data_IF_184709680206
#
_entry.id   IF_184709680206
#
_cell.length_a   1.000
_cell.length_b   1.000
_cell.length_c   1.000
_cell.angle_alpha   90.00
_cell.angle_beta   90.00
_cell.angle_gamma   90.00
#
_symmetry.space_group_name_H-M   'P 1'
#
loop_
_entity.id
_entity.type
_entity.pdbx_description
1 polymer ?
#
# COMPACT_ATOMS: atom_id res chain seq x y z
N UNK A 1 -74.15 22.77 -32.40
CA UNK A 1 -72.99 22.67 -30.44
C UNK A 1 -72.46 21.82 -30.84
N UNK A 2 -71.38 21.61 -31.33
CA UNK A 2 -70.50 20.26 -31.05
C UNK A 2 -68.96 20.74 -30.25
N UNK A 3 -68.80 20.53 -29.15
CA UNK A 3 -67.99 21.00 -27.78
C UNK A 3 -66.49 19.98 -28.52
N UNK A 4 -65.32 20.68 -29.22
CA UNK A 4 -64.46 19.80 -29.68
C UNK A 4 -63.48 19.98 -28.18
N UNK A 5 -63.15 18.78 -27.60
CA UNK A 5 -62.23 18.34 -26.33
C UNK A 5 -60.93 18.31 -27.07
N UNK A 6 -59.72 19.31 -26.78
CA UNK A 6 -58.62 18.85 -27.37
C UNK A 6 -57.91 17.91 -26.17
N UNK A 7 -57.10 17.18 -26.58
CA UNK A 7 -56.72 15.99 -26.02
C UNK A 7 -54.81 16.87 -25.55
N UNK A 8 -54.51 17.40 -24.82
CA UNK A 8 -52.88 17.83 -24.39
C UNK A 8 -52.06 16.30 -24.20
N UNK A 9 -51.82 15.94 -25.34
CA UNK A 9 -50.57 15.15 -24.55
C UNK A 9 -49.50 16.04 -24.56
N UNK A 10 -49.28 15.76 -22.96
CA UNK A 10 -47.83 15.81 -22.59
C UNK A 10 -46.89 14.53 -22.67
N UNK A 11 -46.16 15.04 -23.89
CA UNK A 11 -44.62 14.15 -24.13
C UNK A 11 -43.66 14.34 -22.81
N UNK A 12 -44.15 12.99 -22.27
CA UNK A 12 -42.64 13.39 -21.01
C UNK A 12 -41.30 12.79 -21.56
N UNK A 13 -40.59 13.40 -22.13
CA UNK A 13 -39.18 13.07 -22.33
C UNK A 13 -38.25 12.65 -20.94
N UNK A 14 -37.98 11.25 -21.11
CA UNK A 14 -37.16 10.79 -20.07
C UNK A 14 -36.09 10.63 -20.47
N UNK A 15 -35.51 11.78 -20.12
CA UNK A 15 -33.91 12.26 -20.47
C UNK A 15 -33.56 10.78 -19.48
N UNK A 16 -33.07 9.96 -19.79
CA UNK A 16 -32.12 8.72 -19.18
C UNK A 16 -30.57 9.57 -19.03
N UNK A 17 -30.46 10.51 -18.33
CA UNK A 17 -29.11 10.72 -17.88
C UNK A 17 -27.77 9.36 -17.53
N UNK A 18 -27.37 8.32 -18.49
CA UNK A 18 -26.55 7.94 -17.63
C UNK A 18 -25.74 8.76 -17.18
N UNK A 19 -25.53 8.63 -15.82
CA UNK A 19 -24.62 8.89 -15.26
C UNK A 19 -23.61 7.95 -15.57
N UNK A 20 -22.69 7.66 -16.28
CA UNK A 20 -21.52 7.46 -16.58
C UNK A 20 -20.38 7.25 -14.73
N UNK A 21 -21.03 6.65 -14.16
CA UNK A 21 -20.16 6.41 -12.60
C UNK A 21 -18.74 6.47 -13.16
N UNK A 22 -17.93 7.84 -13.02
CA UNK A 22 -16.99 7.90 -12.71
C UNK A 22 -15.94 7.06 -12.21
N UNK A 23 -15.45 5.53 -12.58
CA UNK A 23 -14.97 4.65 -12.16
C UNK A 23 -13.96 5.37 -11.35
N UNK A 24 -13.55 4.87 -10.13
CA UNK A 24 -12.93 5.44 -9.32
C UNK A 24 -11.38 5.25 -9.81
N UNK A 25 -10.66 6.51 -10.12
CA UNK A 25 -9.52 5.99 -10.94
C UNK A 25 -8.03 5.47 -10.24
N UNK A 26 -8.04 4.16 -10.04
CA UNK A 26 -6.58 3.64 -9.02
C UNK A 26 -5.43 4.81 -9.15
N UNK A 27 -5.15 5.39 -8.16
CA UNK A 27 -4.08 6.48 -7.46
C UNK A 27 -3.49 5.47 -8.15
N UNK A 28 -2.03 5.77 -8.70
CA UNK A 28 -0.08 5.27 -9.34
C UNK A 28 0.60 5.93 -8.02
N UNK A 29 1.35 5.77 -7.55
CA UNK A 29 2.06 6.03 -6.66
C UNK A 29 3.35 5.51 -7.28
N UNK A 30 4.76 6.56 -6.01
CA UNK A 30 5.85 5.96 -6.21
C UNK A 30 6.94 5.86 -5.08
N UNK A 31 7.31 4.71 -4.71
CA UNK A 31 8.11 4.56 -3.39
C UNK A 31 9.22 5.14 -3.56
N UNK A 32 9.49 6.34 -2.88
CA UNK A 32 10.64 7.24 -2.88
C UNK A 32 10.81 7.55 -1.88
N UNK A 33 12.27 8.50 -1.60
CA UNK A 33 12.99 9.22 -0.48
C UNK A 33 12.63 10.65 -0.17
N UNK A 34 12.25 11.66 0.42
CA UNK A 34 12.41 12.91 0.41
C UNK A 34 12.93 13.48 -0.51
N UNK A 35 14.03 13.31 -0.64
CA UNK A 35 14.99 13.83 -1.94
C UNK A 35 14.64 14.21 -3.36
N UNK A 36 14.10 12.78 -3.36
CA UNK A 36 13.16 12.43 -4.64
C UNK A 36 11.88 13.39 -4.92
N UNK A 37 11.02 13.76 -3.56
CA UNK A 37 9.89 13.62 -3.76
C UNK A 37 9.49 14.93 -5.18
N UNK A 38 10.01 15.80 -5.60
CA UNK A 38 10.28 16.93 -6.54
C UNK A 38 10.25 16.18 -7.88
N UNK A 39 10.87 14.97 -8.01
CA UNK A 39 11.25 14.31 -9.08
C UNK A 39 10.15 13.17 -9.22
N UNK A 40 9.60 12.69 -8.48
CA UNK A 40 8.37 11.69 -8.78
C UNK A 40 7.03 12.86 -8.41
N UNK A 41 7.13 13.43 -8.63
CA UNK A 41 5.92 14.55 -8.73
C UNK A 41 6.05 15.25 -10.50
N UNK A 42 7.26 15.58 -11.15
CA UNK A 42 7.40 15.86 -12.10
C UNK A 42 7.64 14.60 -13.26
N UNK A 43 7.68 13.71 -12.58
CA UNK A 43 7.12 12.17 -13.42
C UNK A 43 5.66 12.13 -13.32
N UNK A 44 4.95 12.71 -12.99
CA UNK A 44 3.25 12.51 -13.20
C UNK A 44 2.72 11.65 -11.59
N UNK A 45 3.28 10.59 -11.09
CA UNK A 45 2.62 9.94 -10.13
C UNK A 45 1.57 10.84 -9.15
N UNK A 46 0.81 10.34 -8.91
CA UNK A 46 -0.33 10.82 -8.11
C UNK A 46 -0.29 11.04 -6.53
N UNK A 47 0.96 10.32 -5.98
CA UNK A 47 1.08 10.15 -4.92
C UNK A 47 2.34 9.72 -4.78
N UNK A 48 3.61 9.99 -3.20
CA UNK A 48 4.81 9.29 -3.30
C UNK A 48 4.34 8.75 -2.04
N UNK A 49 5.07 7.19 -1.95
CA UNK A 49 5.08 6.57 -0.77
C UNK A 49 6.33 6.67 0.01
N UNK A 50 6.55 7.14 1.13
CA UNK A 50 7.96 7.27 1.74
C UNK A 50 8.37 6.66 2.53
N UNK A 51 9.40 6.43 2.78
CA UNK A 51 10.27 5.61 4.09
C UNK A 51 9.95 5.96 5.57
N UNK A 52 8.54 4.87 6.13
CA UNK A 52 9.30 5.36 7.61
C UNK A 52 10.35 5.20 8.31
N UNK A 53 11.27 4.53 8.42
CA UNK A 53 12.49 4.91 8.68
C UNK A 53 13.22 6.11 8.61
N UNK A 54 13.17 6.76 7.36
CA UNK A 54 13.65 7.94 7.25
C UNK A 54 13.05 8.92 7.56
N UNK A 55 11.69 9.05 7.71
CA UNK A 55 11.18 10.17 8.82
C UNK A 55 11.64 9.96 10.31
N UNK A 56 10.62 8.63 10.63
CA UNK A 56 11.14 8.57 11.98
C UNK A 56 12.58 8.48 12.74
N UNK A 57 13.67 8.79 11.53
CA UNK A 57 15.14 8.90 12.06
C UNK A 57 15.48 10.44 11.92
N UNK A 58 14.73 11.05 11.80
CA UNK A 58 15.05 12.59 11.61
C UNK A 58 15.64 13.06 12.95
N UNK A 59 16.05 14.03 13.41
CA UNK A 59 16.23 15.03 14.11
C UNK A 59 15.17 15.81 14.22
N UNK A 60 14.46 16.63 14.80
CA UNK A 60 13.42 17.25 15.36
C UNK A 60 13.27 18.56 14.20
N UNK A 61 14.62 19.27 14.11
CA UNK A 61 14.55 20.31 13.29
C UNK A 61 14.65 19.58 11.78
N UNK A 62 14.96 18.50 11.38
CA UNK A 62 14.99 18.12 10.34
C UNK A 62 13.66 17.42 10.06
N UNK A 63 12.74 17.12 10.38
CA UNK A 63 11.80 16.66 10.10
C UNK A 63 10.72 17.66 10.38
N UNK A 64 10.61 18.76 10.70
CA UNK A 64 10.04 19.99 11.06
C UNK A 64 10.43 20.32 9.46
N UNK A 65 11.27 20.67 8.60
CA UNK A 65 12.20 21.50 7.71
C UNK A 65 11.39 20.56 6.68
N UNK A 66 11.77 19.32 6.59
CA UNK A 66 11.05 18.36 5.87
C UNK A 66 9.55 18.24 5.47
N UNK A 67 8.81 18.39 6.73
CA UNK A 67 7.37 18.49 6.75
C UNK A 67 6.83 19.85 5.90
N UNK A 68 7.58 20.74 5.75
CA UNK A 68 7.54 22.22 5.05
C UNK A 68 7.72 21.66 3.40
N UNK A 69 8.75 21.22 3.24
CA UNK A 69 9.28 21.26 1.60
C UNK A 69 8.09 20.44 1.14
N UNK A 70 7.68 18.48 1.88
CA UNK A 70 6.26 17.54 1.74
C UNK A 70 5.32 18.95 1.32
N UNK A 71 5.14 19.59 2.14
CA UNK A 71 4.04 20.59 1.52
C UNK A 71 3.84 21.39 0.53
N UNK A 72 5.36 22.23 0.70
CA UNK A 72 5.63 23.49 -0.30
C UNK A 72 5.23 22.25 -1.77
N UNK A 73 5.87 21.29 -1.63
CA UNK A 73 5.94 20.32 -3.11
C UNK A 73 4.81 19.87 -3.82
N UNK A 74 4.09 19.77 -2.69
CA UNK A 74 2.35 19.42 -2.93
C UNK A 74 2.14 18.27 -3.85
N UNK A 75 2.94 17.14 -3.42
CA UNK A 75 2.70 15.97 -3.87
C UNK A 75 1.94 15.63 -2.65
N UNK A 76 1.28 14.13 -2.73
CA UNK A 76 0.38 13.63 -1.84
C UNK A 76 1.49 12.94 -1.14
N UNK A 77 1.45 12.38 0.01
CA UNK A 77 2.08 11.43 0.87
C UNK A 77 1.09 10.97 1.80
N UNK A 78 -0.04 9.72 1.28
CA UNK A 78 -0.97 9.07 1.66
C UNK A 78 -0.27 7.53 2.44
N UNK A 79 0.58 7.02 2.22
CA UNK A 79 1.01 5.93 2.17
C UNK A 79 2.68 6.17 2.74
N UNK A 80 2.89 5.13 3.56
CA UNK A 80 4.28 4.92 4.09
C UNK A 80 4.87 3.38 3.63
N UNK A 81 6.03 2.91 3.34
CA UNK A 81 6.91 1.59 3.06
C UNK A 81 7.71 1.51 4.53
N UNK A 82 8.85 0.66 4.68
CA UNK A 82 9.73 0.39 5.80
C UNK A 82 9.44 0.78 6.90
N UNK A 83 8.44 0.41 7.38
CA UNK A 83 7.79 0.34 9.17
C UNK A 83 8.94 0.54 9.74
N UNK A 84 9.43 -0.46 10.30
CA UNK A 84 10.73 -0.71 11.57
C UNK A 84 11.69 -1.28 10.81
N UNK A 85 12.68 -0.77 12.00
CA UNK A 85 14.32 -1.10 11.39
C UNK A 85 14.46 -2.17 11.56
N UNK A 86 15.28 -3.13 10.49
CA UNK A 86 15.94 -4.17 10.71
C UNK A 86 16.43 -4.51 12.70
N UNK A 87 16.85 -3.66 13.31
CA UNK A 87 17.35 -3.92 14.89
C UNK A 87 16.18 -3.60 15.60
N UNK A 88 15.10 -3.08 15.02
CA UNK A 88 13.69 -3.60 16.24
C UNK A 88 12.92 -4.53 16.00
N UNK A 89 13.80 -5.19 16.65
CA UNK A 89 12.69 -7.15 16.45
C UNK A 89 11.15 -7.14 17.37
N UNK A 90 10.72 -7.50 16.46
CA UNK A 90 9.22 -8.09 16.92
C UNK A 90 8.49 -9.55 16.98
N UNK A 91 9.84 -10.38 16.70
CA UNK A 91 10.02 -12.14 17.14
C UNK A 91 11.18 -12.00 17.59
N UNK A 92 10.88 -13.53 18.38
CA UNK A 92 12.33 -13.95 19.06
C UNK A 92 12.24 -13.94 20.79
N UNK A 93 13.57 -14.07 21.62
CA UNK A 93 13.70 -13.38 22.12
C UNK A 93 14.05 -12.56 23.09
N UNK A 94 14.71 -11.60 21.67
CA UNK A 94 14.92 -10.13 21.92
C UNK A 94 14.06 -9.26 21.72
N UNK A 95 13.00 -9.35 21.81
CA UNK A 95 11.80 -8.42 21.68
C UNK A 95 11.86 -7.21 22.87
N UNK A 96 12.13 -6.23 22.72
CA UNK A 96 12.17 -4.76 23.54
C UNK A 96 10.63 -4.38 23.19
N UNK A 97 9.40 -4.05 24.26
CA UNK A 97 8.25 -3.68 23.87
C UNK A 97 7.90 -2.41 23.94
N UNK A 98 9.00 -1.75 24.94
CA UNK A 98 8.74 -0.76 25.72
C UNK A 98 9.60 0.26 24.35
N UNK A 99 10.93 -0.17 23.48
CA UNK A 99 11.70 0.59 22.53
C UNK A 99 10.31 0.24 21.04
N UNK A 100 9.79 -0.97 21.22
CA UNK A 100 8.87 -1.02 19.79
C UNK A 100 7.35 0.46 20.02
N UNK A 101 6.80 0.37 21.32
CA UNK A 101 6.00 1.80 21.77
C UNK A 101 6.86 2.71 21.80
N UNK A 102 7.72 3.14 22.23
CA UNK A 102 8.63 4.51 21.72
C UNK A 102 8.68 4.69 19.97
N UNK A 103 9.24 3.50 19.47
CA UNK A 103 9.21 3.92 18.06
C UNK A 103 8.25 3.83 17.44
N UNK A 104 7.62 3.44 17.55
CA UNK A 104 5.73 2.91 17.13
C UNK A 104 5.04 4.55 17.32
N UNK A 105 4.87 5.29 18.40
CA UNK A 105 4.42 6.66 18.41
C UNK A 105 5.38 7.79 18.08
N UNK A 106 6.67 7.52 18.00
CA UNK A 106 6.94 8.57 16.83
C UNK A 106 6.47 8.46 15.72
N UNK A 107 7.54 7.22 15.14
CA UNK A 107 6.85 7.01 13.81
C UNK A 107 5.16 7.46 13.01
N UNK A 108 4.24 7.37 14.17
CA UNK A 108 2.69 7.65 13.83
C UNK A 108 2.44 9.33 14.13
N UNK A 109 3.01 9.93 14.77
CA UNK A 109 2.45 11.49 15.03
C UNK A 109 3.50 11.73 13.97
N UNK A 110 4.37 11.78 13.42
CA UNK A 110 5.41 12.15 12.61
C UNK A 110 5.01 12.09 10.83
N UNK A 111 4.08 10.75 10.80
CA UNK A 111 3.49 10.45 9.36
C UNK A 111 2.18 10.82 9.41
N UNK A 112 1.54 10.56 10.78
CA UNK A 112 0.35 11.40 10.50
C UNK A 112 -0.12 12.89 10.07
N UNK A 113 1.29 13.97 10.45
CA UNK A 113 1.74 14.87 10.07
C UNK A 113 2.09 15.54 8.71
N UNK A 114 2.27 14.33 8.35
CA UNK A 114 2.67 14.16 6.37
C UNK A 114 1.51 13.90 5.82
N UNK A 115 0.35 13.55 6.55
CA UNK A 115 -0.86 13.01 5.58
C UNK A 115 -0.86 11.33 5.58
N UNK A 116 0.21 10.49 5.91
CA UNK A 116 -0.48 9.32 5.63
C UNK A 116 -1.26 8.33 6.48
N UNK A 117 -2.41 7.94 5.73
CA UNK A 117 -3.39 7.04 6.03
C UNK A 117 -2.52 5.41 6.19
N UNK A 118 -1.75 5.21 5.45
CA UNK A 118 -1.59 3.70 5.48
C UNK A 118 0.47 3.53 5.60
N UNK A 119 0.32 2.56 6.23
CA UNK A 119 2.04 2.62 6.49
C UNK A 119 1.92 0.60 6.32
N UNK A 120 2.56 0.40 4.91
CA UNK A 120 3.16 -0.80 4.88
C UNK A 120 4.38 -1.37 5.44
N UNK A 121 4.03 -2.46 6.26
CA UNK A 121 4.49 -3.62 7.33
C UNK A 121 5.12 -5.05 6.57
N UNK A 122 6.35 -4.06 5.75
CA UNK A 122 6.84 -5.26 5.11
C UNK A 122 8.36 -5.86 5.96
N UNK A 123 9.20 -4.82 6.39
CA UNK A 123 10.18 -5.04 7.88
C UNK A 123 10.44 -6.18 7.99
N UNK A 124 11.16 -7.26 6.88
CA UNK A 124 11.29 -8.50 6.61
C UNK A 124 12.47 -8.63 7.90
N UNK A 125 13.60 -7.84 8.57
CA UNK A 125 14.31 -8.12 9.06
C UNK A 125 14.61 -7.82 10.57
N UNK A 126 13.08 -6.97 10.90
CA UNK A 126 12.61 -6.80 12.31
C UNK A 126 11.75 -8.02 12.64
N UNK A 127 11.00 -8.63 11.87
CA UNK A 127 10.15 -10.33 11.92
C UNK A 127 10.59 -11.34 11.70
N UNK A 128 12.03 -11.26 11.27
CA UNK A 128 12.63 -13.10 10.87
C UNK A 128 12.38 -13.58 12.49
N UNK A 129 12.12 -14.59 12.46
CA UNK A 129 12.22 -15.71 13.23
C UNK A 129 13.58 -16.23 13.52
N UNK A 130 14.21 -15.75 14.44
CA UNK A 130 15.79 -16.80 14.87
C UNK A 130 15.78 -17.96 14.41
N UNK A 131 17.31 -18.53 14.32
CA UNK A 131 17.11 -19.88 14.39
C UNK A 131 16.64 -20.52 15.41
N UNK A 132 16.48 -21.76 15.45
CA UNK A 132 15.86 -22.50 16.52
C UNK A 132 14.69 -21.84 17.59
N UNK A 133 14.10 -20.98 17.17
CA UNK A 133 13.19 -20.07 18.01
C UNK A 133 11.76 -20.36 17.35
N UNK A 134 10.99 -21.12 17.87
CA UNK A 134 9.27 -21.41 17.41
C UNK A 134 8.62 -20.73 16.90
N UNK A 135 8.40 -21.45 15.23
CA UNK A 135 7.38 -20.41 14.46
C UNK A 135 6.19 -20.20 15.03
N UNK A 136 5.38 -20.76 16.12
CA UNK A 136 4.37 -20.67 16.48
C UNK A 136 4.31 -19.72 17.32
N UNK A 137 5.49 -19.65 18.48
CA UNK A 137 5.94 -18.25 19.32
C UNK A 137 5.74 -16.89 18.24
N UNK A 138 6.33 -17.13 17.51
CA UNK A 138 6.98 -15.87 16.35
C UNK A 138 5.90 -15.42 15.98
N UNK A 139 4.79 -16.19 15.61
CA UNK A 139 3.42 -15.56 15.15
C UNK A 139 2.78 -15.34 16.19
N UNK A 140 2.53 -15.58 17.59
CA UNK A 140 1.70 -15.18 18.49
C UNK A 140 2.53 -13.89 18.89
N UNK A 141 3.58 -13.38 18.89
CA UNK A 141 4.51 -12.65 18.89
C UNK A 141 3.93 -11.30 18.15
N UNK A 142 4.00 -11.83 16.85
CA UNK A 142 3.33 -10.73 15.56
C UNK A 142 1.77 -10.37 15.98
N UNK A 143 1.21 -11.28 15.99
CA UNK A 143 -0.36 -10.89 16.72
C UNK A 143 -0.51 -10.05 17.90
N UNK A 144 0.60 -10.22 18.64
CA UNK A 144 0.65 -9.38 19.82
C UNK A 144 1.24 -7.97 19.85
N UNK A 145 2.28 -7.44 18.95
CA UNK A 145 2.75 -6.92 18.20
C UNK A 145 1.78 -6.08 17.11
N UNK A 146 0.91 -6.72 16.46
CA UNK A 146 -0.29 -6.28 15.31
C UNK A 146 -1.55 -5.85 16.38
N UNK A 147 -1.66 -6.47 17.37
CA UNK A 147 -2.79 -5.92 18.28
C UNK A 147 -2.59 -4.53 18.65
N UNK A 148 -1.22 -4.24 19.72
CA UNK A 148 -0.60 -3.18 19.89
C UNK A 148 -0.99 -1.57 18.94
N UNK A 149 -0.11 -2.60 17.81
CA UNK A 149 0.48 -1.34 16.89
C UNK A 149 -1.06 -0.75 16.09
N UNK A 150 -2.12 -1.40 15.93
CA UNK A 150 -3.41 -1.23 15.50
C UNK A 150 -4.35 -0.40 15.96
N UNK A 151 -3.90 -0.38 17.34
CA UNK A 151 -4.81 0.78 18.72
C UNK A 151 -3.94 2.27 18.47
N UNK A 152 -2.79 1.77 18.72
CA UNK A 152 -1.79 3.40 18.24
C UNK A 152 -2.21 3.80 16.70
N UNK A 153 -2.17 3.05 15.97
CA UNK A 153 -2.35 3.58 14.53
C UNK A 153 -3.69 4.18 14.07
N UNK A 154 -4.85 3.58 14.88
CA UNK A 154 -5.91 4.40 14.92
C UNK A 154 -6.07 5.71 15.72
N UNK A 155 -5.47 6.20 16.87
CA UNK A 155 -5.21 7.16 16.94
C UNK A 155 -4.35 8.47 16.00
N UNK A 156 -3.88 8.20 15.44
CA UNK A 156 -3.32 8.92 14.27
C UNK A 156 -4.21 8.57 12.92
N UNK A 157 -5.23 8.17 12.94
CA UNK A 157 -5.70 7.92 11.57
C UNK A 157 -5.01 7.13 10.61
N UNK A 158 -3.92 6.20 11.04
CA UNK A 158 -3.32 5.27 10.00
C UNK A 158 -4.09 3.47 10.10
N UNK A 159 -3.93 3.13 9.16
CA UNK A 159 -3.99 1.79 8.81
C UNK A 159 -2.71 0.79 8.76
N UNK A 160 -2.21 0.16 9.36
CA UNK A 160 -1.52 -1.24 8.97
C UNK A 160 -1.09 -1.96 8.22
N UNK A 161 -0.42 -2.42 7.18
CA UNK A 161 -0.74 -2.58 6.18
C UNK A 161 0.58 -3.74 6.18
N UNK A 162 0.57 -5.16 6.13
CA UNK A 162 1.22 -6.49 6.55
C UNK A 162 1.45 -6.92 4.98
N UNK A 163 2.82 -6.79 4.97
CA UNK A 163 3.29 -7.23 3.20
C UNK A 163 3.63 -8.56 3.46
N UNK A 164 3.62 -9.33 3.19
CA UNK A 164 3.88 -11.15 2.72
C UNK A 164 5.26 -10.82 1.70
N UNK A 165 6.35 -11.04 2.36
CA UNK A 165 7.65 -10.95 1.84
C UNK A 165 8.28 -12.62 0.68
N UNK A 166 8.72 -12.61 0.15
CA UNK A 166 9.51 -13.71 -0.61
C UNK A 166 10.57 -14.11 0.54
N UNK A 167 11.01 -15.70 0.54
CA UNK A 167 11.38 -16.11 1.37
C UNK A 167 13.51 -15.81 1.60
N UNK A 168 13.57 -15.28 0.62
CA UNK A 168 14.51 -15.05 0.62
C UNK A 168 14.69 -13.18 1.78
N UNK A 169 13.97 -12.45 1.46
CA UNK A 169 13.84 -11.32 2.58
C UNK A 169 13.41 -11.51 3.73
N UNK A 170 12.52 -12.77 4.15
CA UNK A 170 12.26 -12.97 5.77
C UNK A 170 11.76 -14.44 5.77
N UNK A 171 11.96 -15.27 6.33
CA UNK A 171 11.69 -16.52 6.83
C UNK A 171 9.85 -16.94 7.65
N UNK A 172 8.96 -15.66 7.98
CA UNK A 172 7.58 -15.67 8.44
C UNK A 172 6.99 -14.66 7.83
N UNK A 173 5.57 -15.03 7.18
CA UNK A 173 4.58 -14.20 6.05
C UNK A 173 5.10 -13.61 5.14
N UNK A 174 4.79 -15.13 4.38
CA UNK A 174 5.87 -15.63 3.09
C UNK A 174 4.60 -15.52 1.94
N UNK A 175 3.45 -15.54 2.15
CA UNK A 175 2.27 -15.49 1.19
C UNK A 175 1.53 -14.71 1.76
N UNK A 176 1.01 -13.88 0.78
CA UNK A 176 -0.76 -13.13 1.21
C UNK A 176 -1.63 -13.96 1.95
N UNK A 177 -1.69 -15.39 1.52
CA UNK A 177 -2.97 -16.28 2.57
C UNK A 177 -1.66 -16.42 4.26
N UNK A 178 -0.50 -16.31 3.95
CA UNK A 178 -0.26 -16.24 5.59
C UNK A 178 -0.44 -14.78 5.97
N UNK A 179 -0.28 -13.61 5.33
CA UNK A 179 -0.51 -12.52 5.68
C UNK A 179 -1.77 -11.81 5.89
N UNK A 180 -3.06 -12.86 5.26
CA UNK A 180 -4.62 -13.24 5.78
C UNK A 180 -4.65 -13.51 6.74
N UNK A 181 -3.79 -14.85 7.14
CA UNK A 181 -4.13 -15.19 8.39
C UNK A 181 -3.98 -14.35 9.83
N UNK A 182 -2.58 -13.84 9.48
CA UNK A 182 -2.28 -13.14 10.37
C UNK A 182 -3.11 -11.18 10.72
N UNK A 183 -4.16 -10.71 9.65
CA UNK A 183 -4.99 -10.17 9.90
C UNK A 183 -6.16 -10.76 10.52
N UNK A 184 -6.57 -11.48 10.24
CA UNK A 184 -7.74 -12.43 10.76
C UNK A 184 -7.34 -12.56 12.44
N UNK A 185 -6.17 -12.78 12.78
CA UNK A 185 -5.88 -13.06 14.28
C UNK A 185 -5.94 -11.82 14.79
N UNK A 186 -5.34 -10.94 14.35
CA UNK A 186 -5.16 -9.74 15.12
C UNK A 186 -6.87 -9.10 14.53
N UNK A 187 -7.50 -9.76 14.18
CA UNK A 187 -8.79 -8.62 14.22
C UNK A 187 -9.12 -7.52 14.78
N UNK A 188 -8.45 -6.99 14.07
CA UNK A 188 -8.44 -4.84 14.24
C UNK A 188 -8.25 -4.28 12.64
N UNK A 189 -9.64 -3.41 12.65
CA UNK A 189 -10.37 -2.59 11.38
C UNK A 189 -8.53 -1.74 10.87
N UNK A 190 -7.80 -1.48 11.62
CA UNK A 190 -6.66 -0.58 11.37
C UNK A 190 -5.02 -1.78 11.30
N UNK A 191 -5.40 -2.58 11.24
CA UNK A 191 -4.43 -3.79 10.84
C UNK A 191 -4.68 -4.73 9.54
N UNK A 192 -4.39 -4.73 8.46
CA UNK A 192 -4.76 -5.35 6.97
C UNK A 192 -3.64 -5.61 6.30
N UNK A 193 -4.19 -5.94 5.29
CA UNK A 193 -3.54 -7.03 4.25
C UNK A 193 -2.84 -5.77 3.06
N UNK A 194 -1.54 -5.77 2.69
CA UNK A 194 -1.69 -5.54 1.25
C UNK A 194 -0.62 -6.52 0.41
N UNK A 195 -0.71 -6.08 -0.86
CA UNK A 195 0.06 -7.28 -1.86
C UNK A 195 0.80 -6.89 -2.58
N UNK A 196 2.34 -6.96 -2.98
CA UNK A 196 3.82 -6.63 -3.27
C UNK A 196 3.29 -7.65 -5.15
N UNK A 197 3.50 -7.53 -5.74
CA UNK A 197 3.37 -8.09 -7.35
C UNK A 197 4.22 -8.77 -7.30
N UNK A 198 5.49 -8.09 -7.25
CA UNK A 198 6.63 -8.64 -7.08
C UNK A 198 7.10 -9.83 -5.87
N UNK A 199 6.80 -9.45 -5.09
CA UNK A 199 6.38 -10.86 -4.13
C UNK A 199 5.70 -11.86 -4.51
N UNK A 200 4.28 -11.92 -5.10
CA UNK A 200 3.65 -12.83 -5.04
C UNK A 200 4.08 -13.49 -6.45
N UNK A 201 4.77 -13.46 -7.41
CA UNK A 201 5.34 -13.65 -8.39
C UNK A 201 6.56 -14.45 -7.76
N UNK A 202 7.69 -13.83 -7.12
CA UNK A 202 8.77 -15.01 -6.61
C UNK A 202 8.33 -15.90 -6.15
N UNK A 203 7.47 -15.89 -5.71
CA UNK A 203 7.00 -17.12 -4.84
C UNK A 203 6.08 -18.03 -5.23
N UNK A 204 5.58 -17.48 -6.56
CA UNK A 204 4.63 -17.78 -7.65
C UNK A 204 3.14 -18.39 -7.00
N UNK A 205 2.57 -17.66 -6.07
CA UNK A 205 1.62 -17.22 -5.35
C UNK A 205 0.32 -17.60 -6.60
N UNK A 206 -0.27 -18.07 -6.39
CA UNK A 206 -1.75 -17.81 -7.31
C UNK A 206 -2.32 -16.22 -7.02
N UNK A 207 -2.18 -15.37 -7.97
CA UNK A 207 -3.26 -14.04 -7.69
C UNK A 207 -4.70 -14.10 -7.57
N UNK A 208 -5.50 -15.50 -7.95
CA UNK A 208 -6.95 -15.59 -7.58
C UNK A 208 -6.98 -15.19 -5.65
N UNK A 209 -5.61 -15.20 -4.75
CA UNK A 209 -5.70 -15.02 -3.73
C UNK A 209 -6.37 -13.20 -2.89
N UNK A 210 -6.33 -12.77 -4.39
CA UNK A 210 -6.60 -11.20 -4.36
C UNK A 210 -8.34 -11.32 -4.27
N UNK A 211 -8.70 -12.10 -4.58
CA UNK A 211 -10.55 -12.26 -4.95
C UNK A 211 -10.66 -12.64 -3.35
N UNK A 212 -10.08 -13.47 -2.60
CA UNK A 212 -10.28 -13.99 -1.11
C UNK A 212 -9.56 -12.76 -0.32
N UNK A 213 -8.93 -12.24 -0.26
CA UNK A 213 -8.47 -11.16 0.75
C UNK A 213 -9.36 -9.75 0.24
N UNK A 214 -10.23 -9.73 -0.32
CA UNK A 214 -10.81 -8.30 -0.94
C UNK A 214 -11.10 -7.59 0.28
N UNK A 215 -11.60 -8.12 1.29
CA UNK A 215 -12.72 -7.17 2.32
C UNK A 215 -11.00 -6.37 3.06
N UNK A 216 -9.79 -7.16 2.77
CA UNK A 216 -8.84 -6.57 4.15
C UNK A 216 -7.75 -6.37 2.94
N UNK A 217 -7.83 -6.08 1.36
CA UNK A 217 -6.91 -5.77 0.56
C UNK A 217 -6.87 -3.89 0.59
N UNK A 218 -5.87 -3.39 1.33
CA UNK A 218 -5.63 -1.97 1.51
C UNK A 218 -4.68 -1.35 0.58
N UNK A 219 -3.54 -1.73 0.44
CA UNK A 219 -2.63 -1.01 -0.55
C UNK A 219 -2.06 -2.53 -1.73
N UNK A 220 -1.17 -1.73 -2.53
CA UNK A 220 -0.82 -2.64 -3.32
C UNK A 220 0.69 -2.06 -4.29
N UNK A 221 1.94 -3.12 -4.05
CA UNK A 221 3.18 -2.87 -4.75
C UNK A 221 3.13 -3.55 -6.15
N UNK A 222 4.02 -3.00 -6.69
CA UNK A 222 4.52 -3.94 -8.46
C UNK A 222 5.78 -3.44 -9.05
N UNK A 223 6.71 -3.99 -8.84
CA UNK A 223 7.54 -4.01 -10.12
C UNK A 223 8.22 -4.85 -10.78
N UNK A 224 8.39 -5.24 -11.80
CA UNK A 224 8.84 -6.40 -13.16
C UNK A 224 9.54 -7.31 -12.43
N UNK A 225 9.15 -8.64 -11.84
CA UNK A 225 10.06 -9.15 -11.27
C UNK A 225 11.43 -9.38 -11.49
N UNK A 226 11.62 -9.23 -12.56
CA UNK A 226 12.93 -9.58 -13.96
C UNK A 226 13.91 -8.15 -13.01
N UNK A 227 14.77 -8.34 -12.18
CA UNK A 227 15.62 -7.30 -11.52
C UNK A 227 14.51 -6.53 -10.87
N UNK A 228 13.42 -6.54 -10.44
CA UNK A 228 12.70 -5.30 -9.69
C UNK A 228 13.08 -3.82 -10.03
N UNK A 229 12.36 -3.98 -11.19
CA UNK A 229 12.29 -2.17 -12.17
C UNK A 229 11.29 -2.26 -12.27
N UNK A 230 11.17 -0.92 -13.02
CA UNK A 230 9.61 0.00 -13.36
C UNK A 230 9.14 -0.79 -14.37
N UNK A 231 7.51 -1.55 -14.36
CA UNK A 231 6.71 -2.22 -15.10
C UNK A 231 6.93 -1.38 -16.21
N UNK A 232 7.18 -1.53 -17.57
CA UNK A 232 7.48 -0.94 -18.84
C UNK A 232 6.22 -1.34 -19.75
N UNK A 233 6.66 -2.41 -19.88
CA UNK A 233 5.33 -2.76 -21.34
C UNK A 233 4.93 -4.41 -20.44
N UNK A 234 3.16 -4.67 -21.26
CA UNK A 234 3.16 -5.96 -20.59
C UNK A 234 3.63 -6.88 -21.36
N UNK A 235 4.71 -6.93 -22.33
CA UNK A 235 5.56 -8.50 -22.92
C UNK A 235 6.84 -8.72 -21.91
N UNK A 236 6.94 -7.51 -21.09
CA UNK A 236 8.09 -7.55 -19.86
C UNK A 236 7.70 -9.16 -19.15
N UNK A 237 6.52 -9.05 -18.74
CA UNK A 237 6.30 -10.34 -17.59
C UNK A 237 4.39 -10.70 -17.64
N UNK A 238 4.15 -11.49 -17.53
CA UNK A 238 2.51 -11.70 -17.55
C UNK A 238 2.23 -11.30 -16.12
N UNK A 239 1.87 -10.11 -15.83
CA UNK A 239 0.87 -9.28 -15.37
C UNK A 239 -0.43 -9.82 -15.41
N UNK A 240 -1.16 -10.47 -16.57
CA UNK A 240 -2.64 -10.58 -16.62
C UNK A 240 -3.46 -11.15 -15.47
N UNK A 241 -2.79 -12.07 -15.16
CA UNK A 241 -3.40 -12.69 -13.73
C UNK A 241 -3.83 -11.91 -12.35
N UNK A 242 -2.62 -10.77 -12.18
CA UNK A 242 -3.05 -9.65 -10.90
C UNK A 242 -3.93 -8.91 -11.18
N UNK A 243 -3.38 -8.36 -13.08
CA UNK A 243 -4.43 -7.39 -12.91
C UNK A 243 -6.30 -8.05 -13.10
N UNK A 244 -6.21 -9.05 -13.70
CA UNK A 244 -7.80 -9.84 -14.04
C UNK A 244 -8.31 -9.92 -12.44
N UNK A 245 -7.49 -9.86 -11.42
CA UNK A 245 -8.31 -10.19 -10.01
C UNK A 245 -8.38 -9.41 -9.35
N UNK A 246 -7.78 -7.86 -9.67
CA UNK A 246 -8.26 -6.61 -9.18
C UNK A 246 -9.36 -6.25 -9.99
N UNK A 247 -9.49 -6.18 -11.03
CA UNK A 247 -10.60 -5.77 -11.86
C UNK A 247 -11.77 -6.77 -11.37
N UNK A 248 -11.94 -8.20 -11.00
CA UNK A 248 -12.48 -8.74 -10.87
C UNK A 248 -13.24 -8.38 -9.24
N UNK A 249 -12.41 -7.61 -8.45
CA UNK A 249 -12.98 -7.23 -6.69
C UNK A 249 -13.42 -5.43 -7.00
N UNK A 250 -13.38 -5.21 -8.52
CA UNK A 250 -13.25 -3.68 -8.59
C UNK A 250 -12.39 -2.87 -7.65
N UNK A 251 -10.99 -3.30 -7.78
CA UNK A 251 -10.19 -2.21 -6.97
C UNK A 251 -10.48 -0.87 -7.68
N UNK A 252 -10.38 -0.15 -5.94
CA UNK A 252 -10.27 1.52 -6.64
C UNK A 252 -9.27 2.04 -5.56
N UNK A 253 -8.68 1.38 -4.96
CA UNK A 253 -7.42 2.00 -4.08
C UNK A 253 -6.08 2.50 -4.62
N UNK A 254 -5.00 2.51 -4.02
CA UNK A 254 -3.50 2.99 -4.46
C UNK A 254 -2.54 1.74 -5.18
N UNK A 255 -1.88 1.86 -5.93
CA UNK A 255 -0.33 0.61 -6.44
C UNK A 255 0.51 2.00 -6.84
N UNK A 256 1.75 1.64 -5.76
CA UNK A 256 2.91 1.88 -5.41
C UNK A 256 3.75 1.33 -6.38
N UNK A 257 4.43 2.04 -7.32
CA UNK A 257 5.75 1.34 -8.08
C UNK A 257 6.93 1.59 -7.02
N UNK A 258 7.23 -0.10 -6.48
CA UNK A 258 8.56 -0.09 -5.32
C UNK A 258 9.59 -0.93 -6.36
N UNK A 259 10.02 -0.40 -7.47
CA UNK A 259 11.20 -0.64 -8.29
C UNK A 259 12.07 0.73 -8.38
N UNK A 260 13.26 0.17 -8.61
CA UNK A 260 14.42 0.77 -9.14
C UNK A 260 14.26 1.19 -10.68
N UNK A 261 14.64 2.55 -11.36
CA UNK A 261 14.48 2.98 -12.53
C UNK A 261 16.25 3.75 -12.43
N UNK A 262 16.93 3.80 -13.98
CA UNK A 262 17.79 4.40 -14.10
C UNK A 262 17.28 6.15 -14.87
N UNK A 263 16.30 5.69 -15.37
CA UNK A 263 15.89 7.37 -16.00
C UNK A 263 14.14 7.41 -15.46
N UNK A 264 14.32 8.11 -14.10
CA UNK A 264 12.90 8.23 -13.73
C UNK A 264 11.90 8.92 -15.15
N UNK A 265 12.32 10.41 -15.35
CA UNK A 265 11.72 10.99 -16.12
C UNK A 265 11.49 10.30 -17.50
N UNK A 266 11.96 9.05 -17.96
CA UNK A 266 11.23 8.46 -19.34
C UNK A 266 10.43 7.40 -18.53
N UNK A 267 10.64 6.42 -17.70
CA UNK A 267 10.17 5.60 -17.40
C UNK A 267 8.82 5.75 -16.63
N UNK A 268 9.06 6.92 -15.81
CA UNK A 268 7.14 6.92 -14.88
C UNK A 268 6.25 7.38 -15.70
N UNK A 269 6.17 7.87 -16.95
CA UNK A 269 4.91 7.98 -17.83
C UNK A 269 4.49 6.57 -18.51
N UNK A 270 5.71 5.62 -18.81
CA UNK A 270 5.40 4.62 -19.09
C UNK A 270 4.83 3.64 -18.16
N UNK A 271 5.23 3.47 -17.27
CA UNK A 271 5.11 2.80 -15.76
C UNK A 271 3.45 3.53 -15.53
N UNK A 272 3.37 4.75 -15.14
CA UNK A 272 1.80 5.21 -15.12
C UNK A 272 0.83 4.42 -15.92
N UNK A 273 1.03 4.62 -17.30
CA UNK A 273 0.35 4.20 -18.53
C UNK A 273 -0.08 3.44 -18.72
N UNK A 274 0.86 2.05 -17.95
CA UNK A 274 0.94 0.43 -18.38
C UNK A 274 -0.37 0.52 -17.09
N UNK A 275 -0.35 1.11 -15.70
CA UNK A 275 -0.85 0.65 -14.57
C UNK A 275 -2.18 1.11 -14.78
N UNK A 276 -2.57 2.60 -15.31
CA UNK A 276 -3.75 2.70 -15.71
C UNK A 276 -4.38 2.27 -17.14
N UNK A 277 -4.17 1.98 -18.14
CA UNK A 277 -4.29 0.90 -18.81
C UNK A 277 -4.93 -0.66 -18.31
N UNK A 278 -4.22 -0.76 -17.72
CA UNK A 278 -4.47 -2.57 -16.72
C UNK A 278 -5.53 -2.43 -16.01
N UNK A 279 -5.90 -0.87 -15.42
CA UNK A 279 -7.08 -1.30 -14.45
C UNK A 279 -7.84 0.20 -14.91
#
# INVERSE_FOLDING_TARGET
>A
MIRAVGVVAIAVTLAAQAAFAQRAHVQVGYCTSLKNLAAAKAGGFDYAELGTTEIAGLAEADFEQAARDVAQIGLPTPVANLFLPATLKVTGPAIDRDQQIAYVTKAFDRLSRLGVRTVVFGSGGARRVPDGFPRDDAFRQLVDFGKRSALMAREHGITLAIEPLRREETNIINSAAEGLQLVEAIGDPNFQLMIDFYHLASEREDPGIIVHAREHLRHLHIANPKGRVFPLSFEEFDYEPFFAALRTIEYDGRISVEASTRDLQSDAPRAISLLRRAL
#
